data_IF_284517770535
#
_entry.id   IF_284517770535
#
_cell.length_a   1.000
_cell.length_b   1.000
_cell.length_c   1.000
_cell.angle_alpha   90.00
_cell.angle_beta   90.00
_cell.angle_gamma   90.00
#
_symmetry.space_group_name_H-M   'P 1'
#
loop_
_entity.id
_entity.type
_entity.pdbx_description
1 polymer ?
#
# COMPACT_ATOMS: atom_id res chain seq x y z
N UNK A 1 7.58 -13.34 -13.39
CA UNK A 1 9.28 -12.08 -13.52
C UNK A 1 9.95 -12.20 -12.20
N UNK A 2 11.01 -12.36 -12.24
CA UNK A 2 12.43 -12.35 -10.82
C UNK A 2 12.78 -10.93 -10.63
N UNK A 3 13.35 -10.76 -9.33
CA UNK A 3 14.09 -9.73 -8.90
C UNK A 3 14.92 -9.41 -9.69
N UNK A 4 16.20 -8.48 -10.12
CA UNK A 4 17.94 -9.25 -10.60
C UNK A 4 18.34 -9.41 -9.98
N UNK A 5 19.42 -9.55 -9.97
CA UNK A 5 20.53 -10.30 -9.57
C UNK A 5 21.49 -8.39 -8.65
N UNK A 6 21.59 -7.63 -10.00
CA UNK A 6 22.17 -6.11 -9.97
C UNK A 6 21.64 -5.68 -8.52
N UNK A 7 19.95 -5.84 -8.80
CA UNK A 7 19.43 -4.82 -7.89
C UNK A 7 19.49 -5.40 -5.82
N UNK A 8 19.89 -6.99 -6.15
CA UNK A 8 19.85 -7.36 -5.15
C UNK A 8 21.11 -7.24 -4.15
N UNK A 9 22.27 -7.09 -5.19
CA UNK A 9 23.58 -6.76 -4.81
C UNK A 9 24.26 -5.63 -4.39
N UNK A 10 23.65 -4.52 -5.40
CA UNK A 10 23.95 -3.40 -5.35
C UNK A 10 23.03 -2.56 -4.59
N UNK A 11 22.11 -2.60 -4.21
CA UNK A 11 20.71 -1.78 -3.69
C UNK A 11 20.94 -1.44 -2.56
N UNK A 12 21.20 -0.24 -1.67
CA UNK A 12 20.84 -0.26 -0.21
C UNK A 12 20.13 -0.68 0.76
N UNK A 13 18.83 -0.48 -0.18
CA UNK A 13 17.23 -0.88 0.50
C UNK A 13 16.72 -2.68 0.96
N UNK A 14 18.12 -3.49 -0.27
CA UNK A 14 17.85 -5.00 0.33
C UNK A 14 19.44 -5.28 0.99
N UNK A 15 20.27 -4.14 1.77
CA UNK A 15 21.36 -4.16 2.41
C UNK A 15 20.82 -4.18 4.28
N UNK A 16 20.74 -5.04 4.82
CA UNK A 16 20.08 -5.15 6.31
C UNK A 16 21.16 -4.58 7.38
N UNK A 17 22.19 -4.16 6.92
CA UNK A 17 23.10 -3.47 7.40
C UNK A 17 22.77 -1.62 7.21
N UNK A 18 21.98 -1.32 6.41
CA UNK A 18 22.01 0.14 5.85
C UNK A 18 20.26 0.30 5.96
N UNK A 19 19.55 -0.50 5.60
CA UNK A 19 17.76 -0.30 5.85
C UNK A 19 17.27 -1.69 5.88
N UNK A 20 17.15 -2.24 7.00
CA UNK A 20 16.73 -3.28 7.84
C UNK A 20 15.05 -3.14 7.17
N UNK A 21 14.90 -2.46 7.36
CA UNK A 21 13.10 -2.20 7.04
C UNK A 21 12.72 -2.74 5.44
N UNK A 22 13.33 -2.49 4.31
CA UNK A 22 13.49 -2.37 3.10
C UNK A 22 12.46 -2.02 2.86
N UNK A 23 11.86 -3.03 2.01
CA UNK A 23 10.18 -2.51 1.13
C UNK A 23 9.22 -1.50 2.23
N UNK A 24 9.39 -1.92 3.05
CA UNK A 24 8.26 -1.34 4.65
C UNK A 24 8.44 0.09 4.50
N UNK A 25 9.85 0.35 4.58
CA UNK A 25 10.34 1.77 4.30
C UNK A 25 10.05 2.48 3.31
N UNK A 26 10.68 1.95 1.95
CA UNK A 26 10.69 2.45 1.32
C UNK A 26 9.03 2.77 0.57
N UNK A 27 8.37 1.63 0.66
CA UNK A 27 7.11 1.50 0.03
C UNK A 27 5.58 1.50 0.86
N UNK A 28 6.02 0.65 2.30
CA UNK A 28 5.09 0.04 2.83
C UNK A 28 4.68 1.67 3.49
N UNK A 29 5.32 2.50 3.94
CA UNK A 29 5.16 3.99 4.28
C UNK A 29 4.48 4.65 3.71
N UNK A 30 3.99 5.05 2.25
CA UNK A 30 3.41 5.66 1.49
C UNK A 30 1.79 4.83 2.18
N UNK A 31 2.00 3.68 1.67
CA UNK A 31 0.41 2.84 1.88
C UNK A 31 0.07 2.76 3.58
N UNK A 32 0.59 2.38 4.59
CA UNK A 32 0.46 3.04 5.10
C UNK A 32 -0.23 4.61 5.52
N UNK A 33 0.48 5.66 5.08
CA UNK A 33 -0.23 6.88 5.70
C UNK A 33 -1.20 6.97 4.72
N UNK A 34 -1.55 6.62 3.13
CA UNK A 34 -2.54 6.38 3.01
C UNK A 34 -3.56 6.27 3.95
N UNK A 35 -3.72 4.81 3.86
CA UNK A 35 -4.96 4.35 5.11
C UNK A 35 -4.72 5.04 6.09
N UNK A 36 -3.98 5.40 7.18
CA UNK A 36 -4.00 6.46 8.30
C UNK A 36 -4.77 7.89 7.84
N UNK A 37 -4.36 8.30 6.50
CA UNK A 37 -5.10 10.06 5.98
C UNK A 37 -6.60 9.62 5.58
N UNK A 38 -7.29 8.26 5.11
CA UNK A 38 -8.42 7.61 4.71
C UNK A 38 -9.25 7.18 5.83
N UNK A 39 -8.66 7.10 7.00
CA UNK A 39 -9.28 6.64 8.23
C UNK A 39 -9.34 7.50 8.94
N UNK A 40 -8.69 9.12 9.01
CA UNK A 40 -8.79 10.31 9.75
C UNK A 40 -8.31 9.39 11.59
N UNK A 41 -7.03 9.06 11.06
CA UNK A 41 -5.70 8.56 12.07
C UNK A 41 -6.47 7.88 13.19
N UNK A 42 -7.07 6.72 13.20
CA UNK A 42 -7.42 6.02 14.00
C UNK A 42 -6.35 5.12 15.27
N UNK A 43 -6.72 5.82 16.59
CA UNK A 43 -5.94 5.16 17.31
C UNK A 43 -6.38 3.61 17.61
N UNK A 44 -6.86 3.00 17.65
CA UNK A 44 -6.94 1.76 17.35
C UNK A 44 -6.84 0.79 16.19
N UNK A 45 -6.29 -0.03 15.88
CA UNK A 45 -5.71 -1.06 14.70
C UNK A 45 -5.63 -2.04 14.91
N UNK A 46 -6.43 -2.95 14.50
CA UNK A 46 -6.38 -4.67 14.64
C UNK A 46 -5.70 -4.79 13.00
N UNK A 47 -4.72 -5.90 12.81
CA UNK A 47 -3.49 -6.00 11.86
C UNK A 47 -3.54 -7.51 11.49
N UNK A 48 -3.27 -7.88 10.05
CA UNK A 48 -3.00 -8.82 9.85
C UNK A 48 -1.88 -8.93 8.54
N UNK A 49 -0.85 -9.84 9.00
CA UNK A 49 0.30 -8.95 7.94
C UNK A 49 0.90 -10.73 7.51
N UNK A 50 1.17 -10.89 6.30
CA UNK A 50 2.00 -12.05 5.50
C UNK A 50 3.23 -11.38 4.68
N UNK A 51 4.02 -11.83 5.52
CA UNK A 51 5.60 -11.53 4.69
C UNK A 51 6.24 -12.31 4.09
N UNK A 52 6.64 -11.66 2.92
CA UNK A 52 7.73 -12.52 2.47
C UNK A 52 9.39 -11.60 2.51
N UNK A 53 10.33 -12.92 3.18
CA UNK A 53 11.26 -12.37 3.52
C UNK A 53 12.70 -13.43 2.32
N UNK A 54 13.37 -12.81 1.73
CA UNK A 54 14.26 -13.44 0.49
C UNK A 54 15.54 -14.43 1.55
N UNK A 55 15.64 -15.36 1.89
CA UNK A 55 15.96 -16.11 2.93
C UNK A 55 17.50 -16.39 2.26
N UNK A 56 17.77 -16.26 1.24
CA UNK A 56 19.01 -16.50 0.48
C UNK A 56 20.72 -15.63 0.71
N UNK A 57 19.90 -14.09 0.58
CA UNK A 57 21.25 -13.36 0.40
C UNK A 57 21.12 -12.15 1.30
N UNK A 58 19.70 -11.64 1.66
CA UNK A 58 19.57 -10.34 2.25
C UNK A 58 18.32 -10.55 3.36
N UNK A 59 18.51 -10.73 4.41
CA UNK A 59 17.08 -10.71 5.39
C UNK A 59 16.88 -10.29 5.67
N UNK A 60 16.27 -8.97 4.30
CA UNK A 60 15.13 -8.05 4.50
C UNK A 60 13.61 -8.04 3.98
N UNK A 61 12.68 -7.46 4.46
CA UNK A 61 11.56 -7.73 3.67
C UNK A 61 11.45 -6.85 2.06
N UNK A 62 10.65 -8.08 1.27
CA UNK A 62 10.85 -7.70 0.25
C UNK A 62 9.62 -7.54 -0.22
N UNK A 63 7.99 -8.19 -0.01
CA UNK A 63 7.40 -7.90 -0.01
C UNK A 63 6.35 -8.24 1.01
N UNK A 64 5.12 -7.46 1.48
CA UNK A 64 4.08 -7.45 2.41
C UNK A 64 2.74 -7.42 2.00
N UNK A 65 1.95 -7.99 2.30
CA UNK A 65 0.34 -7.74 1.94
C UNK A 65 0.01 -8.08 3.54
N UNK A 66 -0.70 -6.91 3.85
CA UNK A 66 -1.64 -6.49 5.39
C UNK A 66 -2.69 -6.33 4.99
N UNK A 67 -3.57 -6.39 6.29
CA UNK A 67 -5.17 -6.18 5.91
C UNK A 67 -5.46 -5.84 7.30
N UNK A 68 -6.08 -4.57 7.63
CA UNK A 68 -6.58 -3.70 8.39
C UNK A 68 -8.24 -3.95 8.89
N UNK A 69 -8.73 -4.00 10.40
CA UNK A 69 -9.68 -3.91 10.71
C UNK A 69 -9.81 -2.61 11.68
N UNK A 70 -11.21 -2.04 11.87
CA UNK A 70 -11.95 -1.10 12.70
C UNK A 70 -12.61 -0.95 12.35
N UNK A 71 -13.62 -0.52 13.88
CA UNK A 71 -14.90 -0.82 14.57
C UNK A 71 -15.13 0.99 14.44
N UNK A 72 -15.44 1.47 13.58
CA UNK A 72 -15.62 2.94 13.38
C UNK A 72 -16.82 3.36 13.58
N UNK A 73 -17.72 3.47 14.74
CA UNK A 73 -19.21 3.75 14.57
C UNK A 73 -20.08 3.42 13.69
N UNK A 74 -20.27 1.88 13.82
CA UNK A 74 -21.11 0.97 13.38
C UNK A 74 -20.90 0.58 12.15
N UNK A 75 -19.66 0.82 11.46
CA UNK A 75 -19.28 0.14 10.19
C UNK A 75 -17.99 -0.06 10.23
N UNK A 76 -18.06 -1.70 9.79
CA UNK A 76 -17.13 -2.42 9.57
C UNK A 76 -16.25 -1.97 8.47
N UNK A 77 -15.11 -1.31 8.91
CA UNK A 77 -14.33 -0.86 8.28
C UNK A 77 -12.89 -1.61 8.06
N UNK A 78 -12.79 -1.91 6.86
CA UNK A 78 -11.34 -2.85 6.17
C UNK A 78 -10.74 -1.73 5.07
N UNK A 79 -9.04 -1.87 5.54
CA UNK A 79 -8.39 -1.54 4.20
C UNK A 79 -7.38 -3.00 4.33
N UNK A 80 -6.24 -2.45 3.38
CA UNK A 80 -5.32 -3.67 2.73
C UNK A 80 -4.06 -2.61 2.24
N UNK A 81 -2.88 -3.00 2.36
CA UNK A 81 -1.85 -2.72 1.74
C UNK A 81 -1.12 -3.97 1.10
N UNK A 82 -0.32 -3.62 -0.01
CA UNK A 82 0.57 -4.20 -0.44
C UNK A 82 1.73 -3.41 -1.28
N UNK A 83 3.22 -3.90 -0.78
CA UNK A 83 4.07 -2.94 -1.23
C UNK A 83 4.81 -4.37 -1.29
N UNK A 84 6.34 -3.94 -2.65
CA UNK A 84 6.63 -5.16 -3.52
C UNK A 84 7.87 -4.47 -3.83
N UNK A 85 9.44 -5.13 -3.85
CA UNK A 85 10.54 -4.39 -4.89
C UNK A 85 10.49 -5.89 -5.82
N UNK A 86 9.44 -6.35 -5.77
CA UNK A 86 8.83 -7.07 -7.32
C UNK A 86 8.84 -6.67 -8.37
N UNK A 87 9.30 -7.47 -9.98
CA UNK A 87 9.13 -6.45 -11.24
C UNK A 87 7.70 -5.99 -11.40
N UNK A 88 7.24 -5.23 -10.90
CA UNK A 88 5.88 -4.75 -11.85
C UNK A 88 5.79 -3.67 -10.43
N UNK A 89 5.91 -1.87 -10.72
CA UNK A 89 5.76 -0.91 -9.97
C UNK A 89 4.05 -0.60 -10.61
N UNK A 90 3.29 -0.12 -9.23
CA UNK A 90 2.26 -0.30 -9.18
C UNK A 90 2.29 0.97 -8.25
N UNK A 91 1.12 2.01 -8.23
CA UNK A 91 1.36 2.99 -6.96
C UNK A 91 -0.65 3.09 -7.14
N UNK A 92 -1.02 2.14 -6.73
CA UNK A 92 -2.61 1.99 -7.04
C UNK A 92 -2.81 2.72 -5.11
N UNK A 93 -4.15 3.40 -5.37
CA UNK A 93 -4.80 3.62 -3.93
C UNK A 93 -6.18 3.88 -4.28
N UNK A 94 -6.62 3.06 -3.53
CA UNK A 94 -8.36 3.13 -3.67
C UNK A 94 -8.92 2.97 -2.34
N UNK A 95 -10.17 4.05 -2.18
CA UNK A 95 -10.75 3.96 -1.05
C UNK A 95 -12.40 4.16 -1.64
N UNK A 96 -13.38 3.63 -1.22
CA UNK A 96 -14.60 3.31 -1.18
C UNK A 96 -15.29 3.68 -0.02
N UNK A 97 -16.10 4.35 0.14
CA UNK A 97 -17.09 5.55 0.92
C UNK A 97 -19.02 4.68 0.22
N UNK A 98 -19.79 5.12 1.09
CA UNK A 98 -21.04 4.74 0.81
C UNK A 98 -21.32 5.87 -0.19
N UNK A 99 -21.11 6.51 -0.59
CA UNK A 99 -21.60 7.48 -1.77
C UNK A 99 -20.92 7.28 -3.26
N UNK A 100 -19.28 7.26 -2.59
CA UNK A 100 -18.18 7.43 -3.52
C UNK A 100 -17.23 6.94 -3.51
N UNK A 101 -16.15 6.15 -4.58
CA UNK A 101 -15.09 6.04 -4.47
C UNK A 101 -14.08 6.53 -5.18
N UNK A 102 -13.12 6.49 -4.55
CA UNK A 102 -11.57 7.41 -5.32
C UNK A 102 -10.89 6.48 -5.81
N UNK A 103 -9.94 6.42 -7.36
CA UNK A 103 -9.41 5.76 -7.19
C UNK A 103 -7.67 6.28 -7.95
N UNK A 104 -6.33 6.61 -7.53
CA UNK A 104 -5.69 6.85 -8.30
C UNK A 104 -4.90 5.98 -8.62
N UNK A 105 -3.78 6.01 -9.61
CA UNK A 105 -2.51 4.79 -10.34
C UNK A 105 -1.57 5.21 -9.76
N UNK A 106 -1.04 6.68 -9.42
CA UNK A 106 0.41 7.37 -9.58
C UNK A 106 0.51 8.18 -8.03
N UNK A 107 -0.60 7.14 -7.25
CA UNK A 107 -0.59 8.31 -5.83
C UNK A 107 0.73 8.58 -5.39
N UNK A 108 1.81 7.64 -5.58
CA UNK A 108 3.08 7.94 -5.01
C UNK A 108 4.22 9.00 -5.94
N UNK A 109 4.32 8.62 -6.93
CA UNK A 109 4.51 9.50 -8.08
C UNK A 109 3.11 10.11 -9.37
N UNK A 110 3.26 10.98 -9.72
CA UNK A 110 2.37 11.28 -10.62
C UNK A 110 2.64 10.54 -12.13
N UNK A 111 2.09 10.75 -12.86
CA UNK A 111 2.41 10.50 -14.27
C UNK A 111 3.03 11.65 -14.54
N UNK A 112 2.16 12.59 -14.33
CA UNK A 112 2.24 14.15 -15.01
C UNK A 112 2.97 14.96 -13.98
N UNK A 113 3.87 15.68 -14.12
CA UNK A 113 4.64 16.85 -12.48
C UNK A 113 3.22 17.62 -12.35
N UNK A 114 2.39 18.36 -13.39
CA UNK A 114 1.63 19.00 -13.03
C UNK A 114 0.29 18.97 -12.83
N UNK A 115 -0.11 17.87 -12.75
CA UNK A 115 -1.78 16.80 -12.15
C UNK A 115 -1.22 15.40 -12.07
N UNK A 116 -2.47 14.94 -10.94
CA UNK A 116 -2.77 13.72 -10.97
C UNK A 116 -3.91 13.56 -10.68
N UNK A 117 -4.47 12.29 -11.84
CA UNK A 117 -5.68 11.86 -12.17
C UNK A 117 -6.65 11.23 -11.15
N UNK A 118 -7.21 12.12 -10.23
CA UNK A 118 -8.12 11.61 -9.22
C UNK A 118 -9.51 10.78 -10.17
N UNK A 119 -9.78 9.36 -10.34
CA UNK A 119 -11.13 8.88 -10.83
C UNK A 119 -11.98 8.85 -9.75
N UNK A 120 -13.19 9.44 -9.40
CA UNK A 120 -14.42 9.26 -8.73
C UNK A 120 -15.24 8.72 -9.43
N UNK A 121 -15.60 7.72 -8.96
CA UNK A 121 -16.91 7.01 -9.57
C UNK A 121 -18.08 7.04 -8.25
N UNK A 122 -19.04 7.93 -8.80
CA UNK A 122 -20.07 7.74 -8.01
C UNK A 122 -21.17 6.36 -8.81
N UNK A 123 -21.32 5.47 -7.85
CA UNK A 123 -22.46 3.91 -7.49
C UNK A 123 -23.04 4.85 -7.10
N UNK A 124 -24.46 4.89 -8.53
CA UNK A 124 -25.62 5.02 -8.34
C UNK A 124 -26.37 4.23 -7.68
N UNK A 125 -26.62 4.11 -6.35
CA UNK A 125 -26.96 2.96 -6.37
C UNK A 125 -28.84 2.96 -5.53
N UNK A 126 -29.28 2.51 -6.99
CA UNK A 126 -30.81 3.32 -6.89
C UNK A 126 -31.41 2.27 -5.83
N UNK A 127 -31.98 2.94 -5.11
CA UNK A 127 -32.70 1.56 -3.78
C UNK A 127 -33.85 1.46 -4.36
N UNK A 128 -34.19 0.56 -4.40
CA UNK A 128 -35.55 -0.02 -4.81
C UNK A 128 -36.51 0.13 -3.43
N UNK A 129 -37.36 0.91 -3.57
CA UNK A 129 -38.69 0.67 -2.83
C UNK A 129 -39.50 -0.49 -2.95
#
# INVERSE_FOLDING_TARGET
MSVSLEFLESNIRVRPDLDVLGALRDLGWYCIGAILWAFDYPITIYSSSSARRYKKLHRCNMSLTASFHWDISSTNSSASIHYSFLPHTSMDFAVSGSNASIHAKDFIIPYQETWALLCSLKSYVKSHE
#
